data_IF_453002678803
#
_entry.id   IF_453002678803
#
_cell.length_a   1.000
_cell.length_b   1.000
_cell.length_c   1.000
_cell.angle_alpha   90.00
_cell.angle_beta   90.00
_cell.angle_gamma   90.00
#
_symmetry.space_group_name_H-M   'P 1'
#
loop_
_entity.id
_entity.type
_entity.pdbx_description
1 polymer ?
#
# COMPACT_ATOMS: atom_id res chain seq x y z
N UNK A 1 -5.83 7.28 11.38
CA UNK A 1 -4.93 8.30 11.58
C UNK A 1 -4.07 7.97 10.68
N UNK A 2 -4.34 9.06 9.66
CA UNK A 2 -2.91 9.12 8.93
C UNK A 2 -1.67 9.22 9.25
N UNK A 3 -0.90 8.38 8.91
CA UNK A 3 0.23 8.30 9.72
C UNK A 3 1.59 9.03 9.00
N UNK A 4 2.54 9.83 9.90
CA UNK A 4 3.59 10.71 8.81
C UNK A 4 4.31 10.12 8.07
N UNK A 5 4.58 8.45 8.22
CA UNK A 5 5.29 7.96 7.42
C UNK A 5 4.97 7.71 6.18
N UNK A 6 3.46 6.97 6.04
CA UNK A 6 2.15 6.78 4.86
C UNK A 6 2.33 8.08 3.97
N UNK A 7 1.86 9.48 4.53
CA UNK A 7 2.06 10.64 3.62
C UNK A 7 3.20 10.66 3.37
N UNK A 8 4.17 10.71 3.77
CA UNK A 8 5.98 10.86 2.77
C UNK A 8 5.99 9.68 1.93
N UNK A 9 6.12 8.15 2.08
CA UNK A 9 5.69 6.97 1.33
C UNK A 9 4.84 7.55 -0.20
N UNK A 10 3.44 8.10 0.20
CA UNK A 10 2.71 8.68 -0.87
C UNK A 10 3.12 9.69 -1.55
N UNK A 11 3.68 10.85 -0.94
CA UNK A 11 4.47 11.84 -1.62
C UNK A 11 5.65 10.98 -2.63
N UNK A 12 6.21 9.99 -2.13
CA UNK A 12 7.87 9.69 -2.94
C UNK A 12 7.49 8.55 -4.26
N UNK A 13 6.07 7.83 -3.94
CA UNK A 13 5.15 7.42 -4.59
C UNK A 13 4.40 7.70 -5.61
N UNK A 14 4.23 8.80 -5.67
CA UNK A 14 3.11 9.78 -6.09
C UNK A 14 1.46 8.67 -6.12
N UNK A 15 1.20 8.38 -5.09
CA UNK A 15 0.08 7.71 -4.80
C UNK A 15 -0.65 8.05 -3.61
N UNK A 16 -1.98 7.75 -3.16
CA UNK A 16 -2.75 8.28 -1.81
C UNK A 16 -2.43 7.54 -0.89
N UNK A 17 -2.12 8.84 0.19
CA UNK A 17 -1.85 8.08 1.32
C UNK A 17 -3.00 6.79 1.91
N UNK A 18 -3.96 6.37 1.54
CA UNK A 18 -4.63 5.63 1.84
C UNK A 18 -4.01 4.08 1.34
N UNK A 19 -3.72 4.48 0.13
CA UNK A 19 -3.39 3.08 -0.57
C UNK A 19 -2.01 2.80 0.21
N UNK A 20 -0.91 3.86 0.55
CA UNK A 20 -0.23 2.71 1.19
C UNK A 20 -0.81 2.51 2.60
N UNK A 21 -1.36 2.87 3.34
CA UNK A 21 -2.39 2.58 4.54
C UNK A 21 -2.65 1.07 4.59
N UNK A 22 -3.24 1.11 3.55
CA UNK A 22 -4.05 -0.41 3.09
C UNK A 22 -2.92 -1.27 2.34
N UNK A 23 -1.68 -0.70 2.10
CA UNK A 23 -0.20 -2.30 1.91
C UNK A 23 0.07 -2.06 2.90
N UNK A 24 0.34 -1.64 3.92
CA UNK A 24 1.35 -1.50 5.38
C UNK A 24 -0.09 -2.65 5.88
N UNK A 25 -1.39 -2.51 6.10
CA UNK A 25 -2.00 -3.43 6.67
C UNK A 25 -2.03 -4.84 6.49
N UNK A 26 -2.04 -4.92 4.98
CA UNK A 26 -1.88 -6.40 4.38
C UNK A 26 -0.50 -7.14 4.81
N UNK A 27 0.77 -5.93 4.50
CA UNK A 27 1.80 -6.81 5.07
C UNK A 27 1.88 -7.17 6.60
N UNK A 28 1.21 -6.32 7.59
CA UNK A 28 1.36 -6.07 8.66
C UNK A 28 0.24 -7.32 9.42
N UNK A 29 -0.24 -8.43 8.08
CA UNK A 29 -1.21 -8.94 8.48
C UNK A 29 -0.69 -10.45 7.88
N UNK A 30 0.67 -10.42 7.34
CA UNK A 30 2.17 -11.42 7.21
C UNK A 30 1.32 -11.30 4.98
N UNK A 31 0.73 -10.77 4.06
CA UNK A 31 1.06 -10.69 3.11
C UNK A 31 2.02 -10.08 2.38
N UNK A 32 2.77 -10.93 1.58
CA UNK A 32 3.92 -10.68 0.94
C UNK A 32 3.72 -9.53 -0.13
N UNK A 33 4.62 -9.05 -1.07
CA UNK A 33 4.21 -7.91 -2.14
C UNK A 33 3.74 -8.52 -3.00
N UNK A 34 4.81 -9.59 -3.76
CA UNK A 34 3.99 -10.39 -5.20
C UNK A 34 2.77 -10.66 -4.58
N UNK A 35 2.26 -11.54 -3.70
CA UNK A 35 0.76 -12.16 -3.00
C UNK A 35 -0.09 -10.30 -3.21
N UNK A 36 0.52 -9.15 -2.78
CA UNK A 36 -0.60 -8.42 -2.46
C UNK A 36 -0.76 -7.44 -4.40
N UNK A 37 0.49 -7.14 -4.92
CA UNK A 37 0.14 -6.94 -6.22
C UNK A 37 -0.58 -7.74 -6.93
N UNK A 38 -0.84 -9.04 -6.66
CA UNK A 38 -1.39 -10.36 -7.35
C UNK A 38 -3.16 -9.91 -7.12
N UNK A 39 -3.13 -9.94 -5.76
CA UNK A 39 -4.49 -10.71 -5.35
C UNK A 39 -4.94 -9.51 -4.26
N UNK A 40 -4.51 -8.34 -4.09
CA UNK A 40 -5.12 -7.29 -3.40
C UNK A 40 -5.33 -5.90 -4.09
N UNK A 41 -5.34 -5.61 -5.25
CA UNK A 41 -5.62 -4.84 -6.18
C UNK A 41 -6.65 -3.34 -5.77
N UNK A 42 -7.73 -3.99 -5.84
CA UNK A 42 -8.87 -3.22 -5.11
C UNK A 42 -8.90 -2.87 -3.95
N UNK A 43 -8.11 -3.43 -3.01
CA UNK A 43 -7.84 -3.23 -1.66
C UNK A 43 -6.65 -1.89 -1.18
N UNK A 44 -5.91 -2.25 -2.52
CA UNK A 44 -4.73 -1.10 -2.62
C UNK A 44 -4.71 -0.09 -3.31
N UNK A 45 -6.16 0.25 -4.43
CA UNK A 45 -6.00 1.18 -5.79
C UNK A 45 -5.45 0.44 -6.60
N UNK A 46 -5.10 -0.49 -6.65
CA UNK A 46 -4.11 -1.11 -8.27
C UNK A 46 -3.02 -0.47 -7.78
N UNK A 47 -2.00 -0.72 -6.93
CA UNK A 47 -0.59 -0.35 -6.31
C UNK A 47 -0.05 -2.10 -6.95
N UNK A 48 1.11 -1.63 -7.56
CA UNK A 48 1.75 -3.09 -8.25
C UNK A 48 3.14 -2.86 -7.75
N UNK A 49 3.57 -4.02 -8.35
CA UNK A 49 5.57 -4.14 -7.80
C UNK A 49 6.53 -3.79 -8.74
N UNK A 50 6.09 -2.52 -9.73
CA UNK A 50 6.72 -1.94 -11.20
C UNK A 50 7.65 -0.68 -10.61
#
# INVERSE_FOLDING_TARGET
MTNAISLRIAQELAVNARQVDAAIKLLDEGATVPFIARYRKEVTGALDDT
#
